data_IF_837465125111
#
_entry.id   IF_837465125111
#
_cell.length_a   1.000
_cell.length_b   1.000
_cell.length_c   1.000
_cell.angle_alpha   90.00
_cell.angle_beta   90.00
_cell.angle_gamma   90.00
#
_symmetry.space_group_name_H-M   'P 1'
#
loop_
_entity.id
_entity.type
_entity.pdbx_description
1 polymer ?
#
# COMPACT_ATOMS: atom_id res chain seq x y z
N UNK A 1 0.25 33.49 -25.53
CA UNK A 1 -0.59 31.97 -24.92
C UNK A 1 -0.63 31.25 -26.53
N UNK A 2 0.79 31.01 -26.96
CA UNK A 2 0.71 29.70 -28.21
C UNK A 2 -0.66 28.41 -28.21
N UNK A 3 -1.75 28.64 -28.68
CA UNK A 3 -2.94 27.34 -28.19
C UNK A 3 -1.73 26.41 -28.91
N UNK A 4 -1.45 25.49 -28.33
CA UNK A 4 -1.12 24.11 -28.67
C UNK A 4 -2.49 23.39 -29.55
N UNK A 5 -1.90 23.17 -31.32
CA UNK A 5 -2.96 22.55 -31.66
C UNK A 5 -3.18 21.13 -31.35
N UNK A 6 -3.84 20.99 -31.36
CA UNK A 6 -4.35 19.12 -30.98
C UNK A 6 -4.19 18.83 -32.50
N UNK A 7 -3.16 17.97 -32.33
CA UNK A 7 -2.33 17.13 -33.89
C UNK A 7 -3.24 16.16 -34.00
N UNK A 8 -4.56 16.32 -35.68
CA UNK A 8 -5.37 15.23 -35.68
C UNK A 8 -4.69 14.04 -36.77
N UNK A 9 -4.38 13.10 -36.41
CA UNK A 9 -3.84 12.11 -37.11
C UNK A 9 -4.65 11.27 -37.94
N UNK A 10 -4.70 11.15 -39.00
CA UNK A 10 -5.36 9.74 -40.19
C UNK A 10 -4.99 8.42 -39.39
N UNK A 11 -5.67 7.40 -39.41
CA UNK A 11 -5.32 5.82 -39.24
C UNK A 11 -4.14 5.59 -39.67
N UNK A 12 -4.00 5.60 -41.22
CA UNK A 12 -2.43 4.88 -41.90
C UNK A 12 -1.20 6.20 -40.96
N UNK A 13 -1.16 7.39 -41.02
CA UNK A 13 -0.36 7.90 -40.15
C UNK A 13 -0.62 7.78 -38.64
N UNK A 14 -1.32 7.51 -38.19
CA UNK A 14 -1.20 6.64 -36.78
C UNK A 14 -0.70 5.27 -36.20
N UNK A 15 -0.84 4.37 -37.59
CA UNK A 15 0.02 3.18 -37.66
C UNK A 15 1.30 3.18 -37.94
N UNK A 16 1.74 3.99 -39.05
CA UNK A 16 2.78 4.30 -39.66
C UNK A 16 3.85 5.04 -38.39
N UNK A 17 3.00 5.87 -37.33
CA UNK A 17 4.21 6.22 -36.25
C UNK A 17 4.09 4.98 -35.44
N UNK A 18 3.13 3.94 -34.75
CA UNK A 18 2.99 2.61 -33.95
C UNK A 18 3.75 2.17 -34.83
N UNK A 19 3.92 2.04 -36.46
CA UNK A 19 4.75 0.77 -36.62
C UNK A 19 6.61 1.64 -36.55
N UNK A 20 6.71 2.35 -36.32
CA UNK A 20 8.00 3.39 -36.41
C UNK A 20 8.53 3.51 -34.48
N UNK A 21 7.44 2.72 -33.84
CA UNK A 21 7.95 3.42 -32.58
C UNK A 21 8.33 1.40 -32.21
N UNK A 22 9.61 1.32 -31.46
CA UNK A 22 10.26 -0.09 -30.91
C UNK A 22 9.42 0.22 -29.65
N UNK A 23 8.56 -0.86 -29.65
CA UNK A 23 7.38 -1.05 -29.28
C UNK A 23 8.48 -1.69 -28.23
N UNK A 24 8.52 -1.53 -26.89
CA UNK A 24 9.70 -2.11 -25.64
C UNK A 24 8.85 -3.71 -26.00
N UNK A 25 10.11 -4.75 -26.17
CA UNK A 25 10.27 -5.71 -26.60
C UNK A 25 9.03 -6.72 -25.54
N UNK A 26 8.59 -7.98 -26.68
CA UNK A 26 7.94 -8.43 -25.52
C UNK A 26 8.08 -9.20 -24.23
N UNK A 27 9.32 -9.56 -23.93
CA UNK A 27 10.08 -9.41 -23.11
C UNK A 27 9.98 -8.06 -21.89
N UNK A 28 9.74 -6.96 -22.01
CA UNK A 28 9.18 -5.60 -21.68
C UNK A 28 8.06 -5.98 -20.67
N UNK A 29 7.18 -6.38 -21.91
CA UNK A 29 5.75 -5.93 -21.28
C UNK A 29 5.64 -7.24 -20.56
N UNK A 30 6.00 -8.64 -20.69
CA UNK A 30 5.78 -9.49 -19.26
C UNK A 30 6.57 -9.56 -18.62
N UNK A 31 7.68 -8.00 -18.71
CA UNK A 31 8.18 -7.98 -17.45
C UNK A 31 7.14 -7.05 -16.31
N UNK A 32 6.25 -5.97 -17.15
CA UNK A 32 5.90 -5.45 -16.25
C UNK A 32 4.73 -6.15 -15.98
N UNK A 33 4.03 -6.55 -16.49
CA UNK A 33 2.59 -7.79 -16.18
C UNK A 33 3.24 -8.72 -14.84
N UNK A 34 4.61 -9.53 -15.07
CA UNK A 34 4.88 -9.70 -13.62
C UNK A 34 4.75 -8.83 -12.37
N UNK A 35 5.46 -8.08 -13.03
CA UNK A 35 6.25 -6.67 -11.84
C UNK A 35 4.37 -6.63 -10.99
N UNK A 36 3.57 -6.32 -12.31
CA UNK A 36 2.41 -6.50 -11.22
C UNK A 36 1.32 -7.09 -10.57
N UNK A 37 1.85 -8.68 -11.23
CA UNK A 37 1.06 -9.75 -10.21
C UNK A 37 2.04 -9.84 -8.94
N UNK A 38 3.46 -9.60 -8.75
CA UNK A 38 4.00 -9.56 -7.46
C UNK A 38 3.47 -8.42 -6.75
N UNK A 39 3.54 -7.01 -7.40
CA UNK A 39 3.40 -6.09 -6.36
C UNK A 39 1.70 -5.60 -6.43
N UNK A 40 0.70 -6.69 -6.72
CA UNK A 40 -0.53 -6.73 -5.95
C UNK A 40 -0.79 -7.47 -5.19
N UNK A 41 -0.15 -8.53 -5.41
CA UNK A 41 -0.13 -10.28 -4.38
C UNK A 41 -0.84 -11.34 -5.63
N UNK A 42 -0.71 -11.53 -6.50
CA UNK A 42 -1.56 -12.64 -7.28
C UNK A 42 -0.04 -13.59 -7.48
N UNK A 43 -0.34 -13.69 -6.55
CA UNK A 43 1.01 -15.93 -6.75
C UNK A 43 0.76 -16.26 -7.59
N UNK A 44 -0.31 -17.06 -7.54
CA UNK A 44 -1.28 -17.74 -8.49
C UNK A 44 -0.86 -17.51 -10.16
N UNK A 45 -1.69 -16.00 -10.07
CA UNK A 45 -1.39 -15.65 -11.53
C UNK A 45 -0.24 -15.06 -12.20
N UNK A 46 0.90 -14.73 -10.79
CA UNK A 46 2.70 -14.47 -11.41
C UNK A 46 3.05 -16.28 -11.57
N UNK A 47 2.88 -17.21 -10.52
CA UNK A 47 3.06 -18.75 -10.87
C UNK A 47 2.40 -19.04 -12.58
N UNK A 48 1.29 -19.28 -12.77
CA UNK A 48 0.92 -19.53 -14.18
C UNK A 48 1.78 -18.65 -15.17
N UNK A 49 1.83 -17.23 -15.31
CA UNK A 49 2.06 -16.19 -16.39
C UNK A 49 3.95 -16.65 -16.57
N UNK A 50 4.40 -17.16 -15.18
CA UNK A 50 5.77 -17.67 -15.19
C UNK A 50 5.79 -19.03 -16.26
N UNK A 51 5.11 -19.37 -16.27
CA UNK A 51 5.36 -20.93 -16.85
C UNK A 51 4.62 -20.92 -17.88
N UNK A 52 4.02 -19.65 -18.62
CA UNK A 52 3.82 -19.43 -19.85
C UNK A 52 4.62 -18.55 -20.57
N UNK A 53 4.90 -18.04 -20.36
CA UNK A 53 5.69 -16.47 -20.67
C UNK A 53 7.00 -16.60 -20.79
N UNK A 54 7.75 -17.66 -20.31
CA UNK A 54 9.01 -18.31 -20.67
C UNK A 54 10.02 -17.65 -20.09
N UNK A 55 9.56 -16.70 -19.30
CA UNK A 55 10.47 -15.56 -18.17
C UNK A 55 11.46 -16.82 -17.76
N UNK A 56 12.56 -16.83 -17.94
CA UNK A 56 13.67 -17.58 -17.37
C UNK A 56 14.10 -16.74 -15.88
N UNK A 57 13.88 -17.85 -15.02
CA UNK A 57 14.00 -17.53 -13.45
C UNK A 57 15.26 -16.78 -13.42
N UNK A 58 16.34 -16.96 -13.94
CA UNK A 58 17.34 -16.19 -13.83
C UNK A 58 17.56 -14.43 -14.25
N UNK A 59 16.62 -14.49 -15.51
CA UNK A 59 15.92 -12.76 -15.91
C UNK A 59 15.02 -12.22 -15.05
N UNK A 60 14.55 -13.01 -13.81
CA UNK A 60 13.79 -12.51 -13.08
C UNK A 60 14.55 -11.60 -11.85
N UNK A 61 14.84 -10.46 -12.56
CA UNK A 61 15.72 -9.52 -11.93
C UNK A 61 15.47 -8.12 -12.00
N UNK A 62 14.38 -7.96 -12.23
CA UNK A 62 13.77 -6.52 -11.36
C UNK A 62 14.34 -6.80 -9.93
N UNK A 63 14.89 -5.64 -9.47
CA UNK A 63 15.30 -6.06 -7.95
C UNK A 63 14.23 -6.35 -6.80
N UNK A 64 13.33 -5.64 -7.25
CA UNK A 64 12.06 -6.13 -7.06
C UNK A 64 11.69 -7.49 -6.32
N UNK A 65 12.35 -8.37 -7.79
CA UNK A 65 12.06 -10.08 -7.68
C UNK A 65 12.36 -10.88 -6.81
N UNK A 66 13.75 -10.25 -6.50
CA UNK A 66 13.97 -11.30 -5.20
C UNK A 66 12.92 -12.24 -4.13
N UNK A 67 11.91 -11.91 -4.43
CA UNK A 67 10.35 -11.88 -3.26
C UNK A 67 10.29 -13.04 -4.22
N UNK A 68 10.68 -14.38 -3.23
CA UNK A 68 9.94 -15.45 -3.77
C UNK A 68 8.13 -15.78 -3.80
N UNK A 69 7.98 -16.44 -4.85
CA UNK A 69 6.13 -16.55 -4.57
C UNK A 69 5.80 -16.80 -3.10
N UNK A 70 6.32 -17.27 -1.94
CA UNK A 70 5.67 -17.90 -1.13
C UNK A 70 5.66 -16.71 -0.08
N UNK A 71 6.48 -15.20 -0.17
CA UNK A 71 6.40 -14.01 -0.28
C UNK A 71 5.36 -13.29 -0.54
N UNK A 72 5.28 -13.69 -1.77
CA UNK A 72 4.09 -12.88 -2.21
C UNK A 72 2.35 -13.49 -1.67
N UNK A 73 2.83 -14.65 -1.57
CA UNK A 73 1.28 -15.57 -0.70
C UNK A 73 1.36 -14.95 0.38
N UNK A 74 2.39 -14.86 1.70
CA UNK A 74 2.00 -14.00 2.49
C UNK A 74 1.28 -12.70 2.96
N UNK A 75 1.91 -11.78 1.61
CA UNK A 75 1.44 -10.59 1.14
C UNK A 75 -0.42 -10.18 1.22
N UNK A 76 -0.33 -11.51 0.07
CA UNK A 76 -1.98 -11.55 -0.19
C UNK A 76 -2.75 -12.02 1.51
N UNK A 77 -2.12 -13.00 2.04
CA UNK A 77 -3.03 -13.25 3.16
C UNK A 77 -2.83 -12.67 4.44
N UNK A 78 -2.08 -11.45 4.19
CA UNK A 78 -2.62 -9.93 5.04
C UNK A 78 -3.83 -9.41 4.53
N UNK A 79 -3.18 -9.23 2.82
CA UNK A 79 -4.32 -8.43 2.66
C UNK A 79 -6.03 -8.92 2.04
N UNK A 80 -6.01 -10.07 2.44
CA UNK A 80 -7.48 -10.66 2.53
C UNK A 80 -7.89 -10.37 3.90
N UNK A 81 -7.11 -11.22 5.15
CA UNK A 81 -7.23 -10.69 6.43
C UNK A 81 -7.47 -9.28 6.50
N UNK A 82 -7.06 -8.24 6.66
CA UNK A 82 -7.38 -7.07 6.73
C UNK A 82 -8.89 -6.67 5.56
N UNK A 83 -8.86 -6.80 4.59
CA UNK A 83 -9.95 -6.93 3.53
C UNK A 83 -11.34 -7.29 4.12
N UNK A 84 -11.28 -8.85 5.12
CA UNK A 84 -12.38 -8.97 5.69
C UNK A 84 -12.43 -8.93 7.10
N UNK A 85 -11.45 -7.71 7.48
CA UNK A 85 -11.42 -7.36 8.95
C UNK A 85 -11.12 -7.96 10.22
N UNK A 86 -10.31 -8.81 9.55
CA UNK A 86 -9.45 -9.74 10.53
C UNK A 86 -8.18 -9.14 10.97
N UNK A 87 -8.17 -8.00 11.14
CA UNK A 87 -7.34 -6.93 11.90
C UNK A 87 -5.58 -7.64 12.63
N UNK A 88 -6.29 -9.22 13.68
CA UNK A 88 -6.18 -8.97 14.39
C UNK A 88 -4.62 -10.04 13.90
N UNK A 89 -5.72 -11.39 12.97
CA UNK A 89 -4.97 -12.21 12.23
C UNK A 89 -3.85 -11.72 11.07
N UNK A 90 -4.22 -10.49 10.43
CA UNK A 90 -3.55 -9.70 9.85
C UNK A 90 -2.31 -9.15 10.56
N UNK A 91 -1.94 -8.50 12.36
CA UNK A 91 -1.27 -8.38 12.42
C UNK A 91 -0.45 -9.43 12.90
N UNK A 92 -0.76 -10.25 13.25
CA UNK A 92 0.01 -11.39 14.27
C UNK A 92 0.69 -11.93 12.77
N UNK A 93 0.28 -12.27 11.33
CA UNK A 93 0.67 -12.63 10.13
C UNK A 93 1.92 -11.34 10.16
N UNK A 94 1.44 -10.07 10.10
CA UNK A 94 2.88 -9.63 9.93
C UNK A 94 4.02 -8.98 11.32
N UNK A 95 3.69 -9.63 11.98
CA UNK A 95 4.60 -10.01 13.13
C UNK A 95 5.71 -11.20 12.78
N UNK A 96 4.94 -12.07 12.51
CA UNK A 96 5.65 -13.44 12.34
C UNK A 96 6.71 -13.41 11.04
N UNK A 97 6.25 -13.16 9.96
CA UNK A 97 6.49 -12.64 8.47
C UNK A 97 7.38 -11.50 8.19
N UNK A 98 6.64 -10.55 8.61
CA UNK A 98 7.73 -9.04 8.67
C UNK A 98 8.17 -8.25 10.00
N UNK A 99 8.60 -9.07 10.86
CA UNK A 99 8.71 -8.85 11.99
C UNK A 99 9.34 -7.22 12.27
N UNK A 100 10.45 -7.09 11.36
CA UNK A 100 11.41 -5.45 11.04
C UNK A 100 9.94 -5.01 10.59
N UNK A 101 8.57 -4.99 9.80
CA UNK A 101 7.71 -4.08 9.98
C UNK A 101 6.89 -3.58 10.80
N UNK A 102 6.55 -4.82 11.64
CA UNK A 102 5.80 -5.12 12.98
C UNK A 102 6.18 -4.55 14.20
N UNK A 103 7.69 -4.41 14.23
CA UNK A 103 8.57 -3.34 15.12
C UNK A 103 8.78 -2.05 14.87
N UNK A 104 8.11 -1.43 14.49
CA UNK A 104 8.41 -0.06 13.79
C UNK A 104 7.51 0.50 15.03
N UNK A 105 8.20 0.73 16.51
CA UNK A 105 7.69 1.90 17.67
C UNK A 105 8.80 2.83 17.48
N UNK A 106 8.37 4.46 17.47
CA UNK A 106 8.71 5.41 17.49
C UNK A 106 10.08 5.87 18.46
N UNK A 107 10.18 4.61 18.92
CA UNK A 107 11.64 4.31 19.86
C UNK A 107 12.76 3.66 19.35
N UNK A 108 12.58 2.94 17.64
CA UNK A 108 13.48 2.63 17.11
C UNK A 108 14.76 3.68 16.56
N UNK A 109 15.96 3.66 17.18
CA UNK A 109 17.28 4.64 16.68
C UNK A 109 16.96 4.42 15.49
N UNK A 110 16.75 3.45 14.67
CA UNK A 110 16.66 3.48 12.61
C UNK A 110 15.58 4.37 12.12
N UNK A 111 14.34 4.29 12.67
CA UNK A 111 13.48 5.06 12.27
C UNK A 111 13.78 6.43 12.03
N UNK A 112 13.71 7.26 13.61
CA UNK A 112 14.37 8.50 13.83
C UNK A 112 15.41 8.77 12.83
N UNK A 113 16.49 8.26 12.26
CA UNK A 113 17.63 8.33 11.52
C UNK A 113 17.05 8.64 10.00
N UNK A 114 15.88 7.21 9.62
CA UNK A 114 15.65 7.27 8.32
C UNK A 114 14.52 8.61 7.93
N UNK A 115 13.84 8.69 8.95
CA UNK A 115 12.87 10.35 9.27
C UNK A 115 13.66 11.22 9.04
N UNK A 116 14.61 11.77 9.48
CA UNK A 116 15.61 12.58 9.32
C UNK A 116 15.86 12.66 8.23
N UNK A 117 16.78 11.99 7.50
CA UNK A 117 16.65 11.68 6.03
C UNK A 117 15.70 11.92 4.79
N UNK A 118 14.79 11.99 5.28
CA UNK A 118 13.56 11.92 4.36
C UNK A 118 12.75 13.34 4.45
N UNK A 119 12.89 13.74 5.41
CA UNK A 119 12.00 15.33 6.15
C UNK A 119 11.95 16.08 4.80
N UNK A 120 12.92 15.81 4.32
CA UNK A 120 12.70 17.57 3.03
C UNK A 120 11.99 16.89 2.23
N UNK A 121 11.59 15.78 1.58
CA UNK A 121 10.76 15.34 0.75
C UNK A 121 9.13 15.89 1.06
N UNK A 122 8.74 17.14 0.74
CA UNK A 122 7.55 17.64 0.63
C UNK A 122 6.35 16.41 0.10
N UNK A 123 6.45 15.26 -0.35
CA UNK A 123 5.54 14.42 -0.46
C UNK A 123 5.27 13.16 1.21
N UNK A 124 4.67 13.68 1.56
CA UNK A 124 4.24 12.36 2.96
C UNK A 124 3.46 11.45 2.58
N UNK A 125 3.50 10.67 0.96
CA UNK A 125 3.40 9.46 0.72
C UNK A 125 4.72 8.25 1.03
N UNK A 126 6.12 9.17 0.78
CA UNK A 126 6.68 8.58 0.99
C UNK A 126 7.79 7.80 2.45
N UNK A 127 6.88 8.34 3.54
CA UNK A 127 6.58 7.79 4.64
C UNK A 127 5.69 6.57 4.63
N UNK A 128 5.66 5.81 3.93
CA UNK A 128 4.85 4.16 3.82
C UNK A 128 5.24 3.71 4.78
N UNK A 129 6.65 4.32 5.39
CA UNK A 129 8.15 3.14 6.12
C UNK A 129 7.30 3.52 7.36
N UNK A 130 6.72 4.26 8.33
CA UNK A 130 6.23 4.63 9.34
C UNK A 130 4.84 3.66 9.88
N UNK A 131 4.41 3.01 9.06
CA UNK A 131 3.02 3.50 9.13
C UNK A 131 1.95 2.02 9.01
N UNK A 132 2.48 0.47 8.97
CA UNK A 132 1.60 -0.31 8.99
C UNK A 132 1.16 -0.43 10.10
N UNK A 133 1.73 -0.46 11.76
CA UNK A 133 1.22 -0.98 12.86
C UNK A 133 -0.02 -0.11 12.98
N UNK A 134 0.68 1.89 12.69
CA UNK A 134 -0.52 2.90 12.94
C UNK A 134 -1.70 2.40 11.96
N UNK A 135 -1.66 2.18 10.87
CA UNK A 135 -2.61 1.69 10.09
C UNK A 135 -3.60 0.55 10.34
N UNK A 136 -2.92 -0.42 10.78
CA UNK A 136 -3.63 -1.23 10.98
C UNK A 136 -4.31 -1.00 12.57
N UNK A 137 -3.46 -0.34 13.84
CA UNK A 137 -4.37 0.17 15.12
C UNK A 137 -5.61 0.82 14.29
N UNK A 138 -5.30 1.84 13.81
CA UNK A 138 -6.46 3.18 13.28
C UNK A 138 -7.82 2.26 12.56
N UNK A 139 -7.48 1.21 11.89
CA UNK A 139 -8.49 0.00 11.54
C UNK A 139 -8.47 -0.65 12.14
N UNK A 140 -8.28 -1.11 13.52
CA UNK A 140 -8.50 -1.49 14.83
C UNK A 140 -9.82 -0.88 15.38
N UNK A 141 -9.14 0.64 15.62
CA UNK A 141 -10.04 1.30 16.08
C UNK A 141 -11.56 1.41 15.30
N UNK A 142 -11.42 1.73 14.12
CA UNK A 142 -13.02 1.69 13.15
C UNK A 142 -13.61 0.33 13.49
N UNK A 143 -13.25 -1.05 13.61
CA UNK A 143 -13.45 -2.19 14.08
C UNK A 143 -14.34 -2.35 15.21
N UNK A 144 -13.51 -1.46 15.94
CA UNK A 144 -13.70 -1.45 17.37
C UNK A 144 -15.42 -0.83 17.25
N UNK A 145 -15.03 0.05 17.21
CA UNK A 145 -16.06 1.41 16.65
C UNK A 145 -17.84 0.73 16.13
N UNK A 146 -17.25 -0.54 14.90
CA UNK A 146 -18.13 -0.69 14.51
C UNK A 146 -19.05 -1.98 15.18
N UNK A 147 -18.34 -2.72 16.70
CA UNK A 147 -18.62 -3.52 17.60
C UNK A 147 -19.67 -2.71 18.62
N UNK A 148 -19.18 -1.35 18.25
CA UNK A 148 -19.85 -0.46 19.94
C UNK A 148 -19.80 -0.34 20.66
N UNK A 149 -18.52 -1.34 21.28
CA UNK A 149 -17.87 -1.11 22.40
C UNK A 149 -16.74 0.01 23.19
N UNK A 150 -17.79 1.56 23.32
CA UNK A 150 -16.66 2.28 23.74
C UNK A 150 -15.93 2.17 24.66
N UNK A 151 -16.05 1.25 25.51
CA UNK A 151 -14.56 1.09 26.70
C UNK A 151 -13.96 -0.10 25.98
N UNK A 152 -13.53 -0.85 24.89
CA UNK A 152 -12.82 -1.11 24.25
C UNK A 152 -11.99 -0.18 23.64
N UNK A 153 -12.36 0.66 22.81
CA UNK A 153 -12.36 1.76 21.52
C UNK A 153 -10.95 2.45 23.03
N UNK A 154 -11.49 2.88 23.58
CA UNK A 154 -10.77 3.91 24.36
C UNK A 154 -9.50 3.28 25.21
N UNK A 155 -10.04 2.24 25.74
CA UNK A 155 -8.48 1.01 26.13
C UNK A 155 -8.02 0.94 25.59
N UNK A 156 -8.08 -0.05 23.93
CA UNK A 156 -7.04 0.36 22.68
C UNK A 156 -6.31 1.57 22.55
N UNK A 157 -7.36 2.74 22.27
CA UNK A 157 -6.99 4.03 22.31
C UNK A 157 -5.53 4.52 22.63
N UNK A 158 -5.49 4.57 23.81
CA UNK A 158 -4.55 4.71 25.27
C UNK A 158 -3.32 3.76 25.00
N UNK A 159 -3.41 2.59 25.40
CA UNK A 159 -2.17 1.34 24.68
C UNK A 159 -1.33 1.82 23.45
N UNK A 160 -2.24 1.89 21.78
CA UNK A 160 -1.80 1.37 20.71
C UNK A 160 -1.45 2.81 20.27
N UNK A 161 -2.52 3.54 20.12
CA UNK A 161 -2.77 5.27 19.12
C UNK A 161 -1.66 6.02 20.03
N UNK A 162 -2.46 6.67 21.32
CA UNK A 162 -1.14 7.45 21.77
C UNK A 162 0.13 8.29 21.79
N UNK A 163 0.79 6.74 21.78
CA UNK A 163 2.21 7.08 21.10
C UNK A 163 2.31 7.75 20.26
N UNK A 164 1.35 7.26 19.36
CA UNK A 164 1.63 8.10 18.00
C UNK A 164 1.49 9.65 17.86
N UNK A 165 0.05 9.85 18.78
CA UNK A 165 -0.41 11.04 18.35
C UNK A 165 0.55 12.47 19.37
N UNK A 166 1.14 12.28 19.98
CA UNK A 166 2.61 12.70 20.42
C UNK A 166 3.49 12.96 19.60
N UNK A 167 3.60 12.15 18.49
CA UNK A 167 4.65 12.01 17.53
C UNK A 167 4.65 13.51 16.28
N UNK A 168 3.23 12.99 15.88
CA UNK A 168 2.37 13.95 14.55
C UNK A 168 1.27 14.38 14.88
N UNK A 169 0.98 15.62 14.34
CA UNK A 169 0.12 16.64 14.61
C UNK A 169 -1.21 15.72 13.44
N UNK A 170 -0.40 15.39 12.62
CA UNK A 170 -0.83 14.92 11.53
C UNK A 170 -1.89 13.47 11.75
N UNK A 171 -0.81 13.04 11.96
CA UNK A 171 -1.59 11.56 12.42
C UNK A 171 -2.35 11.34 13.29
N UNK A 172 -2.85 12.78 14.63
CA UNK A 172 -4.14 12.94 15.39
C UNK A 172 -4.69 13.52 14.88
N UNK A 173 -4.84 14.29 13.37
CA UNK A 173 -6.39 14.30 12.86
C UNK A 173 -6.82 13.26 12.30
N UNK A 174 -6.52 12.23 12.06
CA UNK A 174 -6.50 11.04 11.01
C UNK A 174 -7.39 10.34 12.71
N UNK A 175 -6.86 10.56 13.91
CA UNK A 175 -7.45 9.83 14.74
C UNK A 175 -8.76 10.25 14.91
N UNK A 176 -8.72 11.56 15.65
CA UNK A 176 -9.61 12.70 15.79
C UNK A 176 -10.96 12.13 14.99
N UNK A 177 -10.87 12.30 13.59
CA UNK A 177 -11.66 12.13 12.67
C UNK A 177 -12.20 10.33 12.56
N UNK A 178 -11.60 9.76 13.22
CA UNK A 178 -12.09 8.17 13.54
C UNK A 178 -12.64 7.68 14.92
N UNK A 179 -12.41 8.58 16.18
CA UNK A 179 -12.64 9.16 17.01
C UNK A 179 -14.26 9.80 17.08
N UNK A 180 -14.37 10.79 16.19
CA UNK A 180 -15.48 11.71 15.80
C UNK A 180 -17.03 10.49 15.58
N UNK A 181 -16.58 9.35 15.32
CA UNK A 181 -17.58 8.51 14.86
C UNK A 181 -18.36 8.05 15.92
N UNK A 182 -17.37 7.86 17.06
CA UNK A 182 -18.32 7.85 18.74
C UNK A 182 -19.37 8.87 19.02
N UNK A 183 -19.49 10.09 18.63
CA UNK A 183 -20.09 11.31 18.71
C UNK A 183 -21.88 10.84 17.96
N UNK A 184 -21.78 9.85 16.94
CA UNK A 184 -23.50 9.60 16.34
C UNK A 184 -24.08 8.18 16.93
N UNK A 185 -24.71 8.24 16.89
CA UNK A 185 -25.69 6.94 17.58
C UNK A 185 -25.55 6.22 16.38
N UNK A 186 -25.85 6.02 15.45
CA UNK A 186 -25.41 5.42 13.60
C UNK A 186 -24.17 5.82 13.11
N UNK A 187 -23.30 5.42 13.77
CA UNK A 187 -22.12 6.07 13.40
C UNK A 187 -21.55 5.90 11.16
N UNK A 188 -22.61 4.36 10.89
CA UNK A 188 -22.65 4.48 9.69
C UNK A 188 -23.31 4.86 8.50
N UNK A 189 -24.23 5.91 9.29
CA UNK A 189 -24.79 7.19 8.79
C UNK A 189 -24.61 8.42 8.84
N UNK A 190 -23.14 8.63 10.30
CA UNK A 190 -22.45 9.95 9.80
C UNK A 190 -21.96 10.68 8.12
N UNK A 191 -21.69 11.64 8.20
CA UNK A 191 -21.16 12.28 7.70
C UNK A 191 -19.46 11.43 7.72
N UNK A 192 -19.03 10.91 8.29
CA UNK A 192 -17.66 10.09 8.50
C UNK A 192 -17.73 8.62 8.36
N UNK A 193 -19.14 8.21 7.98
CA UNK A 193 -19.85 6.54 7.38
C UNK A 193 -18.57 6.14 6.61
N UNK A 194 -18.04 7.07 5.54
CA UNK A 194 -17.62 6.34 4.39
C UNK A 194 -15.83 5.36 5.07
N UNK A 195 -15.66 6.06 6.52
CA UNK A 195 -14.83 5.34 7.05
C UNK A 195 -15.06 4.06 7.55
N UNK A 196 -16.30 3.55 7.42
CA UNK A 196 -16.99 2.17 7.98
C UNK A 196 -17.24 1.63 6.55
N UNK A 197 -16.63 1.68 5.27
CA UNK A 197 -16.65 1.03 4.41
C UNK A 197 -15.55 0.36 4.40
N UNK A 198 -15.52 -0.99 3.16
CA UNK A 198 -14.78 -1.75 2.37
C UNK A 198 -13.83 -0.89 1.76
N UNK A 199 -13.83 0.16 1.26
CA UNK A 199 -12.70 0.93 0.49
C UNK A 199 -11.93 1.10 1.76
N UNK A 200 -12.69 1.50 2.77
CA UNK A 200 -11.18 1.63 4.10
C UNK A 200 -10.31 0.49 4.01
N UNK A 201 -11.36 -0.75 4.83
CA UNK A 201 -10.16 -1.73 4.72
C UNK A 201 -9.01 -2.04 3.76
N UNK A 202 -10.01 -1.83 1.96
CA UNK A 202 -8.85 -2.01 0.52
C UNK A 202 -8.04 -1.01 1.24
N UNK A 203 -7.97 0.26 1.21
CA UNK A 203 -6.92 1.05 1.56
C UNK A 203 -5.72 1.02 3.23
N UNK A 204 -6.57 0.42 3.57
CA UNK A 204 -5.18 -0.06 5.14
C UNK A 204 -4.71 -1.29 4.25
N UNK A 205 -5.30 -1.86 3.52
CA UNK A 205 -4.49 -3.16 2.83
C UNK A 205 -3.22 -2.99 2.00
N UNK A 206 -3.53 -1.80 1.38
CA UNK A 206 -2.99 -1.53 -0.10
C UNK A 206 -1.51 -0.57 1.12
N UNK A 207 -1.53 0.12 2.07
CA UNK A 207 -0.73 1.05 2.69
C UNK A 207 0.06 -0.28 3.41
N UNK A 208 -0.88 -1.13 3.50
CA UNK A 208 0.18 -2.19 4.84
C UNK A 208 1.25 -2.97 3.79
N UNK A 209 0.81 -3.45 2.33
CA UNK A 209 1.33 -4.08 1.41
C UNK A 209 2.28 -3.03 0.52
N UNK A 210 2.06 -2.26 0.68
CA UNK A 210 3.24 -0.79 0.32
C UNK A 210 4.48 -0.97 0.96
N UNK A 211 4.14 -0.68 2.26
CA UNK A 211 5.21 -1.16 3.92
C UNK A 211 5.65 -2.39 3.71
N UNK A 212 5.48 -3.37 3.10
CA UNK A 212 6.33 -4.51 3.33
C UNK A 212 6.98 -4.33 1.85
N UNK A 213 6.48 -3.73 0.52
CA UNK A 213 7.22 -3.79 -0.65
C UNK A 213 8.51 -2.93 -0.20
N UNK A 214 8.46 -1.69 0.51
CA UNK A 214 8.95 -1.16 0.69
C UNK A 214 10.57 -1.52 1.64
N UNK A 215 10.40 -2.13 2.57
CA UNK A 215 10.97 -3.19 3.29
C UNK A 215 11.80 -4.20 2.71
N UNK A 216 11.16 -4.80 1.34
CA UNK A 216 11.57 -5.80 0.47
C UNK A 216 12.62 -5.25 0.02
N UNK A 217 12.57 -4.76 -0.74
CA UNK A 217 13.37 -3.37 -1.74
C UNK A 217 13.55 -1.98 -1.55
N UNK A 218 14.62 -1.91 -0.69
CA UNK A 218 14.77 -0.38 0.05
C UNK A 218 15.47 0.44 -1.23
N UNK A 219 15.55 -0.18 -2.54
CA UNK A 219 16.56 0.69 -3.70
C UNK A 219 15.36 1.34 -4.63
N UNK A 220 14.24 0.88 -4.14
CA UNK A 220 13.02 1.15 -5.08
C UNK A 220 12.52 2.35 -4.70
N UNK A 221 12.68 3.74 -4.43
CA UNK A 221 12.09 4.91 -4.42
C UNK A 221 11.47 5.18 -5.50
N UNK A 222 11.34 4.53 -6.67
CA UNK A 222 10.29 4.37 -8.40
C UNK A 222 9.33 4.08 -7.71
N UNK A 223 8.27 5.02 -7.12
CA UNK A 223 7.00 4.93 -7.93
C UNK A 223 6.50 3.60 -8.61
N UNK A 224 5.37 3.04 -8.34
CA UNK A 224 5.01 1.89 -8.64
C UNK A 224 4.49 2.29 -10.00
N UNK A 225 5.15 1.23 -10.95
CA UNK A 225 4.94 0.90 -12.26
C UNK A 225 3.56 1.70 -12.62
N UNK A 226 2.27 1.38 -12.32
CA UNK A 226 0.76 1.80 -12.28
C UNK A 226 0.83 3.97 -12.12
N UNK A 227 1.62 4.29 -11.79
CA UNK A 227 1.48 5.68 -11.32
C UNK A 227 1.92 6.82 -12.22
N UNK A 228 2.70 6.33 -12.99
CA UNK A 228 3.15 6.80 -14.13
C UNK A 228 2.80 6.71 -15.30
N UNK A 229 1.61 5.44 -15.60
CA UNK A 229 0.77 5.59 -16.70
C UNK A 229 -0.33 6.09 -17.03
N UNK A 230 -0.84 6.42 -16.02
CA UNK A 230 -2.72 7.20 -15.82
C UNK A 230 -2.04 8.90 -15.77
N UNK A 231 -1.07 9.45 -15.83
CA UNK A 231 -0.61 10.90 -16.27
C UNK A 231 -0.32 11.78 -17.44
N UNK A 232 -1.00 11.53 -18.44
CA UNK A 232 -0.84 12.05 -19.48
C UNK A 232 -2.02 12.11 -20.26
#
# INVERSE_FOLDING_TARGET
MEKESLAVYTEGEWYAKLNGLKIAAKEDMNRLVMNFFVIEGYASTAAAFQKEAGVDQNFLYCEIAKVDLVTVGIRTDIMNAISDGDIKGASQLLRDFYPNVSCWSFTSPFLLSLLEKYKSLSNVEIISMQVSSFHLNKQTLIELIRVGDVNSVFEFAVDHIVPWCVADESLLMEIEEVLGLLAFELPSKSPLGDLLSQSQRTKTACQVNAAILAVLNPQTGSKTPLTTVSKH
#
